data_IF_421152524809
#
_entry.id   IF_421152524809
#
_cell.length_a   1.000
_cell.length_b   1.000
_cell.length_c   1.000
_cell.angle_alpha   90.00
_cell.angle_beta   90.00
_cell.angle_gamma   90.00
#
_symmetry.space_group_name_H-M   'P 1'
#
loop_
_entity.id
_entity.type
_entity.pdbx_description
1 polymer ?
#
# COMPACT_ATOMS: atom_id res chain seq x y z
N UNK A 1 10.51 10.98 -21.84
CA UNK A 1 11.46 10.62 -22.62
C UNK A 1 12.21 9.33 -21.82
N UNK A 2 12.51 8.91 -20.79
CA UNK A 2 13.48 8.09 -20.33
C UNK A 2 12.66 6.78 -20.48
N UNK A 3 11.41 6.58 -20.61
CA UNK A 3 10.67 5.30 -20.87
C UNK A 3 10.26 5.01 -22.20
N UNK A 4 11.04 6.04 -23.11
CA UNK A 4 10.97 6.15 -24.83
C UNK A 4 12.58 4.69 -24.81
N UNK A 5 13.19 4.53 -24.15
CA UNK A 5 14.48 4.12 -23.95
C UNK A 5 14.71 2.95 -23.11
N UNK A 6 13.60 2.81 -22.15
CA UNK A 6 13.92 1.83 -20.70
C UNK A 6 12.76 0.96 -21.51
N UNK A 7 11.94 1.76 -21.62
CA UNK A 7 10.31 0.78 -21.82
C UNK A 7 9.55 0.91 -22.98
N UNK A 8 10.67 0.92 -24.27
CA UNK A 8 9.22 1.43 -25.49
C UNK A 8 7.86 0.54 -25.87
N UNK A 9 7.93 -0.51 -25.02
CA UNK A 9 6.82 -1.19 -24.82
C UNK A 9 5.17 -0.64 -24.39
N UNK A 10 5.25 0.90 -23.45
CA UNK A 10 4.45 1.05 -22.73
C UNK A 10 3.53 2.39 -24.08
N UNK A 11 2.36 2.53 -23.33
CA UNK A 11 1.37 3.73 -24.14
C UNK A 11 1.90 4.69 -24.94
N UNK A 12 2.50 5.47 -23.44
CA UNK A 12 3.05 7.00 -24.16
C UNK A 12 4.06 6.62 -25.19
N UNK A 13 5.58 5.64 -24.95
CA UNK A 13 6.41 6.05 -25.77
C UNK A 13 5.65 5.41 -27.44
N UNK A 14 4.76 4.66 -27.15
CA UNK A 14 4.26 4.13 -28.74
C UNK A 14 3.35 4.87 -29.43
N UNK A 15 3.11 5.92 -28.85
CA UNK A 15 1.94 7.38 -29.11
C UNK A 15 0.78 6.72 -29.57
N UNK A 16 0.13 5.75 -28.73
CA UNK A 16 -0.72 5.20 -28.60
C UNK A 16 -1.95 6.38 -27.29
N UNK A 17 -1.26 6.73 -26.75
CA UNK A 17 -1.76 7.99 -25.88
C UNK A 17 -0.86 9.30 -25.38
N UNK A 18 -1.26 10.32 -25.62
CA UNK A 18 -0.36 11.60 -25.80
C UNK A 18 0.03 11.80 -24.00
N UNK A 19 0.75 12.56 -23.59
CA UNK A 19 0.85 12.47 -21.91
C UNK A 19 0.02 14.23 -21.70
N UNK A 20 -0.07 14.33 -22.66
CA UNK A 20 -1.60 16.00 -22.23
C UNK A 20 -3.04 14.66 -22.58
N UNK A 21 -3.43 13.80 -22.83
CA UNK A 21 -4.62 12.81 -22.53
C UNK A 21 -4.24 12.51 -21.11
N UNK A 22 -3.02 11.81 -21.33
CA UNK A 22 -3.20 10.93 -19.55
C UNK A 22 -3.47 11.93 -18.40
N UNK A 23 -2.86 13.46 -18.63
CA UNK A 23 -3.08 14.87 -17.74
C UNK A 23 -4.08 14.82 -17.88
N UNK A 24 -5.37 14.76 -18.68
CA UNK A 24 -6.36 15.43 -18.70
C UNK A 24 -7.51 14.38 -18.08
N UNK A 25 -6.99 13.69 -18.83
CA UNK A 25 -8.05 12.00 -17.85
C UNK A 25 -7.71 12.40 -16.45
N UNK A 26 -5.86 12.07 -15.67
CA UNK A 26 -6.18 12.62 -14.28
C UNK A 26 -7.25 13.62 -13.93
N UNK A 27 -6.64 14.66 -14.40
CA UNK A 27 -7.26 15.91 -13.73
C UNK A 27 -8.92 15.72 -13.56
N UNK A 28 -9.63 14.97 -14.62
CA UNK A 28 -10.84 14.62 -14.89
C UNK A 28 -11.17 13.53 -13.74
N UNK A 29 -10.76 12.82 -13.30
CA UNK A 29 -10.65 11.34 -12.29
C UNK A 29 -10.43 12.33 -11.19
N UNK A 30 -9.78 12.79 -10.88
CA UNK A 30 -9.89 13.67 -9.59
C UNK A 30 -10.87 14.51 -9.44
N UNK A 31 -11.62 15.22 -9.97
CA UNK A 31 -12.63 16.15 -10.16
C UNK A 31 -13.64 15.19 -9.94
N UNK A 32 -13.87 14.25 -10.29
CA UNK A 32 -15.32 13.02 -10.51
C UNK A 32 -14.52 12.25 -8.75
N UNK A 33 -13.80 12.05 -8.41
CA UNK A 33 -13.20 11.34 -6.51
C UNK A 33 -14.02 13.02 -5.91
N UNK A 34 -13.44 14.09 -6.17
CA UNK A 34 -13.52 15.30 -5.33
C UNK A 34 -15.67 15.43 -5.33
N UNK A 35 -16.12 15.33 -6.56
CA UNK A 35 -17.74 14.94 -5.83
C UNK A 35 -17.94 13.65 -5.50
N UNK A 36 -17.53 12.80 -5.48
CA UNK A 36 -18.20 11.34 -4.93
C UNK A 36 -17.56 11.72 -3.56
N UNK A 37 -16.30 11.66 -3.32
CA UNK A 37 -15.91 12.23 -1.71
C UNK A 37 -16.59 13.48 -1.33
N UNK A 38 -17.04 14.32 -1.63
CA UNK A 38 -18.16 14.94 -0.83
C UNK A 38 -19.45 15.10 -1.14
N UNK A 39 -19.61 14.07 -1.84
CA UNK A 39 -21.20 13.59 -1.63
C UNK A 39 -21.44 12.48 -0.24
N UNK A 40 -20.27 11.79 -0.08
CA UNK A 40 -20.33 10.90 0.80
C UNK A 40 -20.46 12.24 2.32
N UNK A 41 -19.17 12.47 2.67
CA UNK A 41 -19.92 13.64 3.58
C UNK A 41 -18.52 14.79 4.08
N UNK A 42 -18.52 15.00 4.93
CA UNK A 42 -17.30 16.35 4.95
C UNK A 42 -16.28 15.98 5.86
N UNK A 43 -16.43 14.93 6.46
CA UNK A 43 -15.31 14.05 7.52
C UNK A 43 -14.08 13.68 5.89
N UNK A 44 -14.93 12.74 5.42
CA UNK A 44 -14.42 11.83 4.13
C UNK A 44 -13.85 12.99 3.31
N UNK A 45 -14.67 13.88 2.61
CA UNK A 45 -14.16 14.99 2.05
C UNK A 45 -12.56 15.60 2.27
N UNK A 46 -12.79 15.60 3.86
CA UNK A 46 -11.01 16.44 4.49
C UNK A 46 -10.44 15.96 4.03
N UNK A 47 -10.48 14.10 4.80
CA UNK A 47 -9.62 13.30 4.95
C UNK A 47 -8.87 12.96 3.62
N UNK A 48 -9.89 12.70 2.59
CA UNK A 48 -9.16 12.50 1.20
C UNK A 48 -8.59 13.50 0.63
N UNK A 49 -8.98 14.71 0.76
CA UNK A 49 -8.13 16.09 0.59
C UNK A 49 -6.74 16.07 0.67
N UNK A 50 -6.81 15.28 2.27
CA UNK A 50 -5.07 14.91 2.51
C UNK A 50 -4.49 14.70 1.98
N UNK A 51 -5.13 12.85 1.27
CA UNK A 51 -4.74 11.82 0.77
C UNK A 51 -4.43 12.22 -1.21
N UNK A 52 -5.10 13.03 -1.66
CA UNK A 52 -5.43 13.51 -2.65
C UNK A 52 -4.03 14.68 -2.81
N UNK A 53 -4.08 15.72 -1.72
CA UNK A 53 -2.89 16.55 -2.01
C UNK A 53 -1.22 15.76 -1.40
N UNK A 54 -1.19 15.08 -0.79
CA UNK A 54 -0.02 14.05 -0.97
C UNK A 54 0.25 13.22 -2.19
N UNK A 55 -0.82 12.80 -3.00
CA UNK A 55 -0.40 12.20 -4.08
C UNK A 55 0.08 13.25 -5.69
N UNK A 56 -0.80 14.44 -5.19
CA UNK A 56 0.09 15.83 -6.10
C UNK A 56 1.64 15.98 -5.83
N UNK A 57 1.80 16.11 -4.64
CA UNK A 57 2.88 16.31 -4.12
C UNK A 57 3.82 15.12 -4.83
N UNK A 58 3.88 13.81 -4.66
CA UNK A 58 4.00 12.75 -4.79
C UNK A 58 4.57 12.87 -6.13
N UNK A 59 3.38 13.46 -7.21
CA UNK A 59 3.24 13.22 -8.22
C UNK A 59 4.67 14.52 -8.82
N UNK A 60 4.50 15.24 -8.61
CA UNK A 60 6.19 16.08 -8.92
C UNK A 60 6.98 15.70 -7.94
N UNK A 61 7.28 14.69 -7.29
CA UNK A 61 8.49 13.88 -6.34
C UNK A 61 8.48 15.06 -5.39
N UNK A 62 7.89 15.92 -4.69
CA UNK A 62 8.10 16.91 -3.71
C UNK A 62 9.49 17.75 -4.15
N UNK A 63 9.42 17.87 -5.53
CA UNK A 63 10.20 19.02 -5.68
C UNK A 63 11.80 18.38 -5.76
N UNK A 64 12.11 17.24 -5.64
CA UNK A 64 13.45 17.00 -4.49
C UNK A 64 13.53 15.80 -6.08
N UNK A 65 13.29 15.11 -7.01
CA UNK A 65 13.07 14.40 -7.93
C UNK A 65 14.26 13.69 -8.20
N UNK A 66 15.62 14.32 -8.54
CA UNK A 66 16.76 13.66 -8.63
C UNK A 66 17.52 13.32 -7.14
N UNK A 67 17.19 13.72 -6.29
CA UNK A 67 17.40 13.27 -4.85
C UNK A 67 16.55 12.02 -4.60
N UNK A 68 15.42 11.86 -4.76
CA UNK A 68 15.07 10.90 -4.57
C UNK A 68 15.25 9.29 -5.67
N UNK A 69 15.37 9.71 -6.84
CA UNK A 69 15.83 8.83 -7.68
C UNK A 69 17.30 8.30 -7.31
N UNK A 70 17.92 8.40 -6.22
CA UNK A 70 19.08 8.10 -6.12
C UNK A 70 18.68 7.35 -4.92
N UNK A 71 17.75 7.78 -4.09
CA UNK A 71 17.26 6.59 -2.59
C UNK A 71 15.94 5.91 -3.19
N UNK A 72 16.38 4.48 -3.65
CA UNK A 72 15.56 4.27 -3.68
C UNK A 72 13.92 3.41 -3.02
N UNK A 73 14.57 3.56 -1.38
CA UNK A 73 13.72 2.93 -0.14
C UNK A 73 12.90 4.24 0.14
N UNK A 74 13.60 5.37 0.28
CA UNK A 74 13.19 7.08 0.65
C UNK A 74 12.38 7.22 -0.13
N UNK A 75 12.24 6.74 -2.01
CA UNK A 75 11.21 7.15 -2.82
C UNK A 75 9.75 6.09 -2.67
N UNK A 76 10.49 4.36 -2.68
CA UNK A 76 9.05 3.91 -2.16
C UNK A 76 8.58 3.78 -0.85
N UNK A 77 8.95 4.49 0.40
CA UNK A 77 8.42 4.64 1.52
C UNK A 77 7.49 6.06 1.15
N UNK A 78 7.88 7.07 0.68
CA UNK A 78 7.34 8.03 0.40
C UNK A 78 6.26 8.02 -0.53
N UNK A 79 6.51 7.32 -0.97
CA UNK A 79 5.20 6.93 -2.55
C UNK A 79 4.12 6.30 -1.90
N UNK A 80 4.37 5.13 -0.77
CA UNK A 80 3.48 4.18 -0.11
C UNK A 80 2.51 5.03 1.09
N UNK A 81 3.12 5.92 1.36
CA UNK A 81 2.40 6.70 2.24
C UNK A 81 0.95 7.59 2.11
N UNK A 82 0.87 7.20 0.84
CA UNK A 82 -0.81 7.62 -0.12
C UNK A 82 -1.80 6.49 0.52
N UNK A 83 -1.18 4.69 0.61
CA UNK A 83 -1.75 4.21 1.04
C UNK A 83 -2.64 3.67 2.62
N UNK A 84 -1.99 4.71 2.94
CA UNK A 84 -2.45 4.76 4.44
C UNK A 84 -3.08 5.54 4.66
N UNK A 85 -3.06 6.81 3.70
CA UNK A 85 -3.99 8.09 3.41
C UNK A 85 -5.29 7.84 2.96
N UNK A 86 -5.52 6.90 2.06
CA UNK A 86 -6.61 6.41 1.18
C UNK A 86 -7.17 5.47 2.44
N UNK A 87 -6.64 4.82 3.25
CA UNK A 87 -7.58 3.95 3.49
C UNK A 87 -7.85 4.63 5.09
N UNK A 88 -7.81 5.97 5.85
CA UNK A 88 -8.26 6.91 6.52
C UNK A 88 -9.12 7.51 5.78
N UNK A 89 -9.34 7.81 4.43
CA UNK A 89 -10.34 8.23 4.03
C UNK A 89 -11.72 7.10 3.61
N UNK A 90 -11.37 5.92 3.10
CA UNK A 90 -11.92 5.26 3.56
C UNK A 90 -12.78 4.49 4.80
N UNK A 91 -12.15 4.77 6.08
CA UNK A 91 -12.76 4.93 7.18
C UNK A 91 -13.23 6.05 7.22
N UNK A 92 -13.05 6.95 6.88
CA UNK A 92 -13.80 8.05 7.37
C UNK A 92 -15.38 8.00 6.68
N UNK A 93 -14.81 7.67 5.10
CA UNK A 93 -16.52 7.16 4.14
C UNK A 93 -17.49 6.96 5.29
N UNK A 94 -16.74 5.58 5.72
CA UNK A 94 -17.65 4.48 6.60
C UNK A 94 -18.48 5.03 8.00
N UNK A 95 -17.42 6.49 8.34
CA UNK A 95 -18.25 7.16 9.41
C UNK A 95 -19.47 8.00 9.08
N UNK A 96 -19.00 8.66 7.89
CA UNK A 96 -19.88 9.96 7.24
C UNK A 96 -21.44 8.64 6.87
N UNK A 97 -21.10 8.18 6.44
CA UNK A 97 -22.19 7.07 5.56
C UNK A 97 -23.32 6.59 6.71
N UNK A 98 -22.82 5.95 7.60
CA UNK A 98 -23.12 5.92 8.88
C UNK A 98 -23.73 6.64 9.76
N UNK A 99 -23.61 7.99 9.10
CA UNK A 99 -24.48 9.23 10.17
C UNK A 99 -23.67 9.39 11.71
N UNK A 100 -22.59 8.42 11.86
CA UNK A 100 -21.52 8.92 13.08
C UNK A 100 -21.05 10.06 13.05
N UNK A 101 -20.93 11.01 12.02
CA UNK A 101 -19.93 12.01 12.00
C UNK A 101 -19.95 12.91 12.50
N UNK A 102 -21.24 13.28 13.57
CA UNK A 102 -21.45 14.60 14.52
C UNK A 102 -20.48 14.74 15.42
N UNK A 103 -19.98 15.61 15.75
CA UNK A 103 -19.13 15.53 16.70
C UNK A 103 -17.66 15.01 16.46
N UNK A 104 -17.67 14.04 15.48
CA UNK A 104 -16.20 13.54 15.23
C UNK A 104 -15.56 14.76 14.26
N UNK A 105 -14.23 15.51 14.70
CA UNK A 105 -13.09 16.21 13.93
C UNK A 105 -12.11 15.00 12.99
N UNK A 106 -12.06 15.46 11.93
CA UNK A 106 -10.72 14.85 11.35
C UNK A 106 -9.45 14.84 11.85
N UNK A 107 -9.25 15.78 12.40
CA UNK A 107 -8.37 15.64 13.78
C UNK A 107 -7.93 14.42 14.97
N UNK A 108 -9.23 14.59 15.40
CA UNK A 108 -9.81 13.14 16.17
C UNK A 108 -9.47 11.35 15.37
N UNK A 109 -10.05 11.26 14.07
CA UNK A 109 -9.80 10.33 13.01
C UNK A 109 -8.38 10.02 13.12
N UNK A 110 -7.12 10.94 12.74
CA UNK A 110 -6.15 10.94 12.26
C UNK A 110 -5.17 11.13 13.61
N UNK A 111 -5.34 11.11 15.05
CA UNK A 111 -5.12 10.81 16.13
C UNK A 111 -5.60 9.80 17.22
N UNK A 112 -6.16 8.93 16.66
CA UNK A 112 -6.97 7.76 17.00
C UNK A 112 -5.77 6.81 16.93
N UNK A 113 -5.26 6.03 18.18
CA UNK A 113 -4.54 4.64 18.02
C UNK A 113 -4.56 3.89 16.80
N UNK A 114 -5.94 3.24 16.55
CA UNK A 114 -6.09 2.23 15.90
C UNK A 114 -6.77 2.14 14.45
N UNK A 115 -6.91 3.92 14.46
CA UNK A 115 -7.15 4.21 12.86
C UNK A 115 -5.33 4.83 12.45
N UNK A 116 -4.69 5.02 13.29
CA UNK A 116 -3.38 5.30 13.02
C UNK A 116 -2.52 3.83 12.41
N UNK A 117 -2.78 3.03 13.90
CA UNK A 117 -2.42 1.38 13.80
C UNK A 117 -2.91 1.14 11.92
N UNK A 118 -4.42 1.01 11.64
CA UNK A 118 -4.74 0.34 10.52
C UNK A 118 -3.99 0.88 9.43
N UNK A 119 -3.85 2.56 9.40
CA UNK A 119 -3.21 3.23 8.43
C UNK A 119 -1.79 3.09 8.30
N UNK A 120 -0.74 2.98 9.13
CA UNK A 120 0.54 2.28 9.15
C UNK A 120 0.64 0.69 8.51
N UNK A 121 -0.54 0.00 9.01
CA UNK A 121 -0.51 -1.40 8.39
C UNK A 121 -1.13 -1.70 6.63
N UNK A 122 -1.24 -0.33 6.11
CA UNK A 122 -2.02 0.00 4.70
C UNK A 122 -0.37 0.19 4.38
N UNK A 123 -0.05 1.03 4.54
CA UNK A 123 1.07 1.89 4.46
C UNK A 123 2.26 0.62 4.49
N UNK A 124 2.74 -0.22 5.21
CA UNK A 124 3.69 -1.27 5.51
C UNK A 124 3.37 -2.05 4.50
N UNK A 125 1.92 -2.56 4.34
CA UNK A 125 2.03 -3.36 3.09
C UNK A 125 2.05 -2.99 2.15
N UNK A 126 1.76 -2.16 1.54
CA UNK A 126 2.31 -1.26 0.66
C UNK A 126 3.52 -1.33 0.16
N UNK A 127 4.58 -0.93 1.27
CA UNK A 127 5.88 -0.41 1.12
C UNK A 127 6.05 -2.66 0.70
N UNK A 128 5.44 -3.49 1.97
CA UNK A 128 6.14 -4.98 1.28
C UNK A 128 5.87 -4.90 -0.25
N UNK A 129 4.84 -4.73 -0.71
CA UNK A 129 4.00 -4.80 -2.33
C UNK A 129 5.60 -4.52 -2.74
N UNK A 130 5.32 -3.13 -2.91
CA UNK A 130 6.91 -2.62 -3.86
C UNK A 130 7.86 -3.07 -3.85
N UNK A 131 8.46 -3.79 -2.54
CA UNK A 131 9.35 -4.34 -2.40
C UNK A 131 9.88 -5.53 -3.00
N UNK A 132 8.54 -6.29 -3.29
CA UNK A 132 8.02 -7.61 -4.01
C UNK A 132 8.39 -7.24 -5.65
N UNK A 133 7.73 -6.02 -6.03
CA UNK A 133 7.31 -6.30 -7.40
C UNK A 133 8.82 -5.88 -7.65
N UNK A 134 9.38 -4.84 -7.10
CA UNK A 134 11.07 -4.39 -7.69
C UNK A 134 12.21 -4.78 -6.74
N UNK A 135 12.04 -6.09 -6.56
CA UNK A 135 12.44 -7.03 -5.10
C UNK A 135 14.50 -6.22 -5.99
N UNK A 136 14.83 -7.01 -7.14
CA UNK A 136 15.31 -6.78 -7.65
C UNK A 136 16.58 -5.60 -7.64
N UNK A 137 15.96 -4.40 -7.49
CA UNK A 137 16.44 -3.27 -7.32
C UNK A 137 16.76 -3.19 -6.22
N UNK A 138 16.16 -3.66 -5.02
CA UNK A 138 16.38 -3.36 -3.45
C UNK A 138 17.38 -4.65 -2.61
N UNK A 139 17.52 -5.64 -3.62
CA UNK A 139 18.38 -6.40 -3.18
C UNK A 139 19.63 -6.26 -3.97
N UNK A 140 19.44 -5.68 -4.82
CA UNK A 140 20.72 -5.39 -5.87
C UNK A 140 21.66 -3.85 -4.86
N UNK A 141 20.80 -3.25 -4.49
CA UNK A 141 21.26 -2.17 -3.83
C UNK A 141 21.59 -2.29 -1.81
N UNK A 142 21.07 -3.32 -1.38
CA UNK A 142 20.88 -3.29 -0.17
C UNK A 142 20.94 -4.61 0.53
N UNK A 143 21.21 -5.77 -0.91
CA UNK A 143 21.67 -7.12 -0.44
C UNK A 143 21.04 -7.70 0.89
N UNK A 144 21.64 -8.35 1.57
CA UNK A 144 20.63 -9.09 2.72
C UNK A 144 19.86 -8.04 3.53
N UNK A 145 19.97 -6.50 3.83
CA UNK A 145 19.01 -5.74 4.34
C UNK A 145 17.09 -5.80 3.26
N UNK A 146 17.85 -5.76 2.51
CA UNK A 146 16.63 -6.22 1.00
C UNK A 146 15.53 -7.12 0.86
N UNK A 147 16.51 -8.38 1.56
CA UNK A 147 15.87 -9.40 2.00
C UNK A 147 15.02 -9.37 3.00
N UNK A 148 15.92 -8.93 4.00
CA UNK A 148 14.77 -8.79 5.37
C UNK A 148 13.83 -7.92 5.55
N UNK A 149 14.16 -6.95 4.57
CA UNK A 149 13.00 -6.14 4.57
C UNK A 149 11.32 -6.64 3.42
N UNK A 150 11.80 -7.17 2.93
CA UNK A 150 11.03 -8.25 1.85
C UNK A 150 9.99 -8.93 2.88
N UNK A 151 10.91 -9.47 3.97
CA UNK A 151 9.95 -10.77 5.08
C UNK A 151 9.24 -10.16 6.07
N UNK A 152 10.17 -8.86 6.30
CA UNK A 152 9.84 -8.00 7.63
C UNK A 152 8.30 -7.26 7.48
N UNK A 153 8.12 -6.12 6.19
CA UNK A 153 7.32 -5.45 5.75
C UNK A 153 5.60 -6.08 5.63
N UNK A 154 5.71 -6.90 4.90
CA UNK A 154 4.37 -7.70 4.57
C UNK A 154 3.98 -8.58 6.06
N UNK A 155 5.10 -9.13 6.86
CA UNK A 155 4.52 -9.69 7.64
C UNK A 155 4.47 -8.82 9.19
N UNK A 156 4.64 -7.77 8.98
CA UNK A 156 4.35 -6.82 9.92
C UNK A 156 2.82 -5.58 9.48
N UNK A 157 2.94 -5.66 8.69
CA UNK A 157 1.93 -5.20 8.44
C UNK A 157 0.50 -6.07 8.62
N UNK A 158 0.16 -7.31 8.39
CA UNK A 158 -0.64 -8.66 8.47
C UNK A 158 -0.62 -8.26 10.44
N UNK A 159 0.26 -8.50 11.01
CA UNK A 159 0.18 -8.10 12.57
C UNK A 159 -0.27 -7.38 13.08
N UNK A 160 -0.40 -6.10 12.47
CA UNK A 160 -0.90 -4.44 12.65
C UNK A 160 -2.15 -4.98 12.55
N UNK A 161 -2.81 -5.07 11.37
CA UNK A 161 -4.30 -5.63 10.96
C UNK A 161 -4.77 -6.39 11.99
N UNK A 162 -3.96 -7.47 12.30
CA UNK A 162 -4.44 -8.58 13.10
C UNK A 162 -4.76 -8.07 14.67
N UNK A 163 -3.71 -6.89 15.35
CA UNK A 163 -3.43 -6.52 16.32
C UNK A 163 -5.04 -5.12 16.43
N UNK A 164 -5.10 -4.51 15.25
CA UNK A 164 -6.06 -3.37 15.13
C UNK A 164 -7.29 -4.27 15.18
N UNK A 165 -7.57 -5.39 14.76
CA UNK A 165 -8.70 -5.68 14.37
C UNK A 165 -9.47 -6.38 15.78
N UNK A 166 -8.63 -6.84 17.28
CA UNK A 166 -8.85 -7.13 18.57
C UNK A 166 -10.14 -6.25 18.81
N UNK A 167 -10.31 -5.16 18.72
CA UNK A 167 -11.00 -4.21 19.03
C UNK A 167 -12.83 -4.11 18.65
N UNK A 168 -12.54 -4.16 17.18
CA UNK A 168 -13.35 -3.17 16.15
C UNK A 168 -14.07 -5.36 14.75
N UNK A 169 -13.35 -6.14 15.47
CA UNK A 169 -13.88 -7.34 14.39
C UNK A 169 -14.28 -8.85 15.02
N UNK A 170 -14.81 -9.35 15.21
CA UNK A 170 -15.02 -10.55 16.02
C UNK A 170 -13.82 -11.42 15.85
N UNK A 171 -13.97 -12.07 17.16
CA UNK A 171 -12.57 -13.02 17.12
C UNK A 171 -11.73 -13.85 16.52
N UNK A 172 -12.92 -13.90 15.46
CA UNK A 172 -12.31 -15.36 14.06
C UNK A 172 -11.51 -14.47 12.94
N UNK A 173 -11.52 -13.03 12.99
CA UNK A 173 -11.18 -12.20 11.79
C UNK A 173 -9.72 -12.37 12.65
N UNK A 174 -9.71 -11.65 13.80
CA UNK A 174 -8.10 -11.45 14.51
C UNK A 174 -7.59 -13.25 14.80
N UNK A 175 -7.88 -14.10 14.62
CA UNK A 175 -7.49 -15.58 14.36
C UNK A 175 -6.78 -15.80 13.24
N UNK A 176 -7.78 -15.33 12.72
CA UNK A 176 -7.21 -15.63 10.78
C UNK A 176 -6.11 -14.67 10.30
N UNK A 177 -6.21 -13.34 10.91
CA UNK A 177 -4.90 -12.21 10.90
C UNK A 177 -3.77 -12.79 11.17
N UNK A 178 -4.25 -13.32 12.56
CA UNK A 178 -2.82 -13.89 12.79
C UNK A 178 -1.86 -15.21 12.48
N UNK A 179 -3.27 -16.06 11.83
CA UNK A 179 -2.44 -16.97 11.35
C UNK A 179 -1.97 -16.68 9.93
N UNK A 180 -2.68 -15.46 9.18
CA UNK A 180 -1.95 -15.30 8.12
C UNK A 180 -0.45 -14.47 8.11
N UNK A 181 -0.57 -13.72 9.54
CA UNK A 181 0.60 -13.15 9.66
C UNK A 181 2.12 -14.76 9.99
N UNK A 182 1.59 -15.21 10.90
CA UNK A 182 2.76 -16.69 10.92
C UNK A 182 2.80 -17.26 9.52
N UNK A 183 1.74 -17.88 8.64
CA UNK A 183 2.43 -18.14 7.61
C UNK A 183 3.36 -16.81 6.63
N UNK A 184 2.88 -15.91 6.39
CA UNK A 184 3.29 -14.73 5.79
C UNK A 184 4.82 -15.04 6.36
N UNK A 185 5.04 -15.30 8.16
CA UNK A 185 6.34 -14.72 8.56
C UNK A 185 7.66 -16.28 7.90
N UNK A 186 6.57 -17.18 8.16
CA UNK A 186 7.60 -18.58 7.47
C UNK A 186 7.85 -18.91 6.26
N UNK A 187 6.79 -18.11 5.07
CA UNK A 187 6.69 -18.50 3.86
C UNK A 187 8.04 -17.62 3.50
N UNK A 188 8.01 -16.12 3.96
CA UNK A 188 9.82 -15.05 3.52
C UNK A 188 10.50 -15.49 4.48
N UNK A 189 10.66 -16.07 5.48
CA UNK A 189 11.86 -16.40 6.09
C UNK A 189 12.39 -17.75 5.06
N UNK A 190 11.64 -18.59 4.53
CA UNK A 190 12.05 -19.23 3.73
C UNK A 190 12.34 -19.26 2.69
N UNK A 191 11.96 -17.76 1.80
CA UNK A 191 12.74 -16.96 0.65
C UNK A 191 14.49 -16.41 1.21
N UNK A 192 14.10 -16.20 2.53
CA UNK A 192 15.55 -15.76 3.20
C UNK A 192 16.68 -16.56 3.38
N UNK A 193 16.32 -17.75 3.89
CA UNK A 193 17.20 -18.65 4.12
C UNK A 193 17.51 -19.25 2.56
N UNK A 194 16.67 -19.54 1.95
CA UNK A 194 17.10 -19.75 0.21
C UNK A 194 17.68 -18.76 -0.36
N UNK A 195 17.79 -17.64 -0.31
CA UNK A 195 18.85 -16.57 -0.78
C UNK A 195 20.21 -16.93 -1.39
N UNK A 196 20.02 -16.48 -2.83
CA UNK A 196 21.70 -16.25 -3.36
C UNK A 196 22.74 -15.92 -2.54
N UNK A 197 23.80 -16.17 -2.49
CA UNK A 197 25.12 -15.97 -1.56
C UNK A 197 26.05 -15.54 -2.84
N UNK A 198 26.72 -14.44 -3.05
CA UNK A 198 26.51 -13.40 -2.22
C UNK A 198 25.13 -12.67 -2.51
N UNK A 199 24.01 -12.18 -1.27
CA UNK A 199 22.75 -11.78 -1.32
C UNK A 199 22.13 -10.70 -2.03
N UNK A 200 23.46 -10.17 -2.99
CA UNK A 200 23.12 -8.66 -3.72
C UNK A 200 23.27 -9.39 -5.46
N UNK A 201 23.62 -10.74 -5.86
CA UNK A 201 23.75 -11.81 -6.88
C UNK A 201 22.10 -12.56 -7.29
N UNK A 202 21.55 -11.72 -7.80
CA UNK A 202 20.24 -11.83 -8.29
C UNK A 202 19.87 -12.42 -9.58
N UNK A 203 20.77 -12.28 -10.10
CA UNK A 203 21.08 -12.58 -11.75
C UNK A 203 20.79 -14.32 -12.40
N UNK A 204 20.86 -15.25 -10.99
CA UNK A 204 20.25 -16.56 -11.13
C UNK A 204 19.63 -17.29 -10.36
N UNK A 205 18.80 -16.38 -9.71
CA UNK A 205 17.08 -17.00 -9.10
C UNK A 205 16.18 -17.50 -10.23
N UNK A 206 16.23 -18.62 -10.08
CA UNK A 206 15.13 -19.09 -11.29
C UNK A 206 13.64 -18.55 -10.89
N UNK A 207 13.21 -18.34 -12.54
CA UNK A 207 11.64 -18.05 -12.31
C UNK A 207 10.85 -18.24 -11.37
N UNK A 208 10.76 -19.43 -10.93
CA UNK A 208 9.49 -19.88 -9.80
C UNK A 208 10.06 -19.10 -8.38
N UNK A 209 10.91 -19.02 -7.87
CA UNK A 209 11.61 -18.38 -6.68
C UNK A 209 11.14 -16.49 -7.04
N UNK A 210 11.60 -16.22 -8.30
CA UNK A 210 11.31 -14.88 -8.59
C UNK A 210 9.57 -14.65 -8.33
N UNK A 211 9.03 -15.46 -8.81
CA UNK A 211 7.29 -15.16 -8.79
C UNK A 211 6.95 -15.63 -7.51
N UNK A 212 7.47 -16.15 -6.79
CA UNK A 212 7.42 -16.68 -5.10
C UNK A 212 7.71 -15.13 -4.08
N UNK A 213 8.87 -14.82 -4.53
CA UNK A 213 9.19 -13.42 -4.30
C UNK A 213 8.35 -12.06 -4.23
N UNK A 214 7.49 -11.76 -5.97
CA UNK A 214 6.69 -11.03 -6.14
C UNK A 214 5.31 -11.12 -5.78
N UNK A 215 4.48 -12.60 -5.56
CA UNK A 215 3.20 -12.85 -4.93
C UNK A 215 3.19 -13.12 -3.55
N UNK A 216 3.93 -13.26 -3.16
CA UNK A 216 4.01 -13.82 -1.16
C UNK A 216 3.81 -12.91 -0.82
N UNK A 217 4.14 -11.47 -0.25
CA UNK A 217 3.43 -10.17 0.06
C UNK A 217 2.14 -9.68 -0.64
N UNK A 218 1.93 -9.83 -1.86
CA UNK A 218 0.33 -9.87 -2.02
C UNK A 218 -0.45 -11.26 -1.94
N UNK A 219 -0.46 -11.96 -1.86
CA UNK A 219 -1.39 -13.29 -1.27
C UNK A 219 -1.58 -12.73 0.57
N UNK A 220 -0.63 -12.66 1.18
CA UNK A 220 -1.20 -12.12 2.22
C UNK A 220 -1.66 -10.84 2.48
N UNK A 221 -1.46 -10.13 1.52
CA UNK A 221 -2.36 -8.54 1.49
C UNK A 221 -4.04 -8.99 1.10
N UNK A 222 -3.43 -9.88 0.27
CA UNK A 222 -5.13 -9.89 -0.17
C UNK A 222 -5.99 -11.01 0.63
N UNK A 223 -5.64 -11.77 1.16
CA UNK A 223 -6.08 -12.39 2.27
C UNK A 223 -6.33 -11.53 3.50
N UNK A 224 -5.67 -10.54 4.19
CA UNK A 224 -6.07 -9.41 5.01
C UNK A 224 -6.95 -9.04 4.69
N UNK A 225 -7.11 -8.35 2.86
CA UNK A 225 -8.33 -7.59 2.65
C UNK A 225 -9.50 -8.33 2.46
N UNK A 226 -9.18 -9.52 2.38
CA UNK A 226 -10.65 -10.31 1.91
C UNK A 226 -11.18 -10.52 3.27
N UNK A 227 -10.53 -11.01 4.57
CA UNK A 227 -11.23 -11.61 5.79
C UNK A 227 -11.53 -9.71 6.07
N UNK A 228 -11.24 -8.88 6.11
CA UNK A 228 -11.70 -7.47 6.68
C UNK A 228 -12.81 -7.34 6.22
N UNK A 229 -12.94 -7.59 4.59
CA UNK A 229 -14.11 -7.13 3.93
C UNK A 229 -15.24 -7.91 4.05
N UNK A 230 -15.17 -9.63 4.39
CA UNK A 230 -16.16 -10.66 4.23
C UNK A 230 -16.93 -9.83 5.82
N UNK A 231 -15.74 -9.97 6.96
CA UNK A 231 -16.15 -9.52 8.35
C UNK A 231 -17.31 -8.23 8.45
N UNK A 232 -16.59 -7.11 7.57
CA UNK A 232 -17.02 -6.17 7.71
C UNK A 232 -18.96 -5.89 7.06
N UNK A 233 -18.97 -6.95 5.92
CA UNK A 233 -20.26 -7.30 5.65
C UNK A 233 -21.07 -8.10 6.16
N UNK A 234 -20.62 -8.80 7.65
CA UNK A 234 -21.63 -9.92 8.23
C UNK A 234 -22.29 -8.60 9.75
N UNK A 235 -20.63 -7.58 10.00
CA UNK A 235 -21.70 -6.83 11.17
C UNK A 235 -22.27 -6.07 10.34
N UNK A 236 -23.04 -5.50 9.08
CA UNK A 236 -23.89 -4.87 8.72
C UNK A 236 -24.81 -5.69 8.32
N UNK A 237 -25.02 -6.69 8.73
CA UNK A 237 -26.42 -7.66 8.74
C UNK A 237 -27.17 -7.27 10.00
N UNK A 238 -27.63 -6.63 10.67
CA UNK A 238 -28.74 -5.69 11.34
C UNK A 238 -30.16 -6.44 11.45
#
# INVERSE_FOLDING_TARGET
DTDRIIEPTRPIPRGLVSEREVDALSVALLLVEFGLFAAIGQLTLVIWLLAAGFTVLMRVEFFVGEWLDRHVLTYAISHMVSMGLVLASLIAAGIDTLGMAEGVNATEVVASTDIVLVCIGGFVLGVGFELGRKFEKYAGAHGTAGWILLAACPTLAVALFAYASTDWYSSWVTITLWATAGVSLVGHTLLVMKRPKPANDISNIGKPFREAIEALPGVAGLVTYLVLAIAGVQALNW
#
